data_IF_707783023998
#
_entry.id   IF_707783023998
#
_cell.length_a   1.000
_cell.length_b   1.000
_cell.length_c   1.000
_cell.angle_alpha   90.00
_cell.angle_beta   90.00
_cell.angle_gamma   90.00
#
_symmetry.space_group_name_H-M   'P 1'
#
loop_
_entity.id
_entity.type
_entity.pdbx_description
1 polymer ?
#
# COMPACT_ATOMS: atom_id res chain seq x y z
N UNK A 1 -24.32 24.06 -11.30
CA UNK A 1 -23.87 23.13 -10.80
C UNK A 1 -22.83 23.63 -9.50
N UNK A 2 -23.01 23.08 -8.33
CA UNK A 2 -22.33 23.39 -7.34
C UNK A 2 -21.22 22.12 -7.38
N UNK A 3 -20.01 22.47 -6.67
CA UNK A 3 -18.93 21.48 -6.71
C UNK A 3 -19.34 21.48 -5.17
N UNK A 4 -19.20 20.35 -4.76
CA UNK A 4 -19.56 19.29 -3.51
C UNK A 4 -18.47 19.68 -2.78
N UNK A 5 -17.68 20.95 -2.06
CA UNK A 5 -17.13 21.52 -1.25
C UNK A 5 -17.21 21.63 -0.30
N UNK A 6 -18.26 20.22 0.62
CA UNK A 6 -18.69 20.26 1.73
C UNK A 6 -17.80 19.35 2.30
N UNK A 7 -17.38 19.33 3.64
CA UNK A 7 -16.73 18.31 4.24
C UNK A 7 -17.22 17.01 4.10
N UNK A 8 -18.49 16.43 3.56
CA UNK A 8 -18.95 15.23 3.18
C UNK A 8 -19.47 15.13 2.02
N UNK A 9 -18.85 15.83 1.27
CA UNK A 9 -18.43 15.46 -0.81
C UNK A 9 -17.95 14.46 -1.41
N UNK A 10 -18.46 13.75 -2.02
CA UNK A 10 -18.16 13.05 -2.94
C UNK A 10 -16.24 13.03 -3.19
N UNK A 11 -16.14 13.90 -3.32
CA UNK A 11 -14.55 14.70 -3.63
C UNK A 11 -13.87 14.59 -2.72
N UNK A 12 -14.25 15.05 -1.35
CA UNK A 12 -13.94 15.07 0.09
C UNK A 12 -13.65 13.53 0.40
N UNK A 13 -14.16 13.06 0.52
CA UNK A 13 -14.60 11.36 0.88
C UNK A 13 -13.83 10.91 0.34
N UNK A 14 -13.45 10.80 -1.39
CA UNK A 14 -12.69 10.53 -2.23
C UNK A 14 -11.17 11.19 -2.02
N UNK A 15 -10.88 12.22 -1.87
CA UNK A 15 -9.35 12.21 -1.44
C UNK A 15 -9.07 12.01 0.32
N UNK A 16 -9.60 11.49 0.95
CA UNK A 16 -9.30 10.63 2.52
C UNK A 16 -9.47 9.67 2.46
N UNK A 17 -10.40 8.95 1.18
CA UNK A 17 -9.17 7.38 1.21
C UNK A 17 -8.21 7.18 0.08
N UNK A 18 -7.63 8.03 -0.53
CA UNK A 18 -6.72 8.33 -0.99
C UNK A 18 -5.45 9.16 -0.29
N UNK A 19 -5.66 9.64 0.32
CA UNK A 19 -4.58 10.01 1.47
C UNK A 19 -4.29 8.86 2.41
N UNK A 20 -4.92 7.96 2.62
CA UNK A 20 -4.49 6.73 3.16
C UNK A 20 -3.86 5.78 2.69
N UNK A 21 -3.85 5.37 0.95
CA UNK A 21 -3.44 4.47 0.42
C UNK A 21 -1.86 4.56 0.37
N UNK A 22 -1.07 5.76 0.52
CA UNK A 22 0.34 5.34 0.76
C UNK A 22 0.66 4.33 2.01
N UNK A 23 -0.12 4.71 3.05
CA UNK A 23 0.11 3.60 4.46
C UNK A 23 0.48 2.01 4.01
N UNK A 24 -0.44 1.31 3.03
CA UNK A 24 -0.09 0.33 2.36
C UNK A 24 1.01 0.16 1.76
N UNK A 25 1.87 1.09 1.09
CA UNK A 25 3.19 0.92 0.69
C UNK A 25 4.29 0.69 1.91
N UNK A 26 4.03 1.81 3.13
CA UNK A 26 4.86 2.06 4.25
C UNK A 26 4.65 0.40 4.69
N UNK A 27 3.56 -0.14 5.14
CA UNK A 27 3.57 -1.53 5.78
C UNK A 27 3.99 -2.91 4.62
N UNK A 28 3.82 -2.10 3.15
CA UNK A 28 4.66 -3.41 3.03
C UNK A 28 6.33 -3.63 3.16
N UNK A 29 6.74 -2.21 2.96
CA UNK A 29 7.69 -1.92 3.42
C UNK A 29 8.34 -2.49 4.62
N UNK A 30 7.73 -2.43 5.68
CA UNK A 30 7.86 -2.46 7.25
C UNK A 30 8.00 -4.39 7.05
N UNK A 31 6.96 -4.81 6.62
CA UNK A 31 6.75 -6.08 5.82
C UNK A 31 7.67 -7.04 5.28
N UNK A 32 8.41 -6.36 4.35
CA UNK A 32 9.97 -6.50 3.71
C UNK A 32 10.90 -6.68 4.42
N UNK A 33 10.90 -5.41 5.47
CA UNK A 33 11.92 -5.49 6.47
C UNK A 33 12.03 -6.66 7.50
N UNK A 34 11.13 -6.84 7.81
CA UNK A 34 10.82 -8.34 8.54
C UNK A 34 10.84 -9.69 8.05
N UNK A 35 11.12 -9.90 6.43
CA UNK A 35 11.54 -10.77 5.71
C UNK A 35 10.10 -11.59 5.41
N UNK A 36 8.74 -10.86 5.73
CA UNK A 36 7.64 -11.34 5.78
C UNK A 36 7.11 -10.77 3.92
N UNK A 37 7.73 -11.67 3.24
CA UNK A 37 7.31 -11.17 2.06
C UNK A 37 5.60 -11.66 0.66
N UNK A 38 5.03 -12.50 2.27
CA UNK A 38 4.06 -12.74 1.56
C UNK A 38 2.73 -11.45 1.97
N UNK A 39 2.96 -11.03 2.93
CA UNK A 39 2.54 -9.81 3.65
C UNK A 39 2.64 -8.92 2.94
N UNK A 40 4.21 -8.33 2.17
CA UNK A 40 4.67 -7.31 1.63
C UNK A 40 3.60 -7.43 0.41
N UNK A 41 3.81 -8.76 -0.62
CA UNK A 41 2.95 -9.26 -1.37
C UNK A 41 1.28 -8.37 -1.62
N UNK A 42 1.07 -9.01 -0.17
CA UNK A 42 -0.24 -8.40 -0.21
C UNK A 42 -0.63 -7.49 -0.22
N UNK A 43 -0.16 -6.85 1.20
CA UNK A 43 -0.22 -5.13 0.84
C UNK A 43 -0.27 -4.47 -0.36
N UNK A 44 0.75 -4.75 -1.50
CA UNK A 44 1.03 -4.73 -2.74
C UNK A 44 -0.12 -4.76 -3.50
N UNK A 45 -0.66 -5.72 -3.50
CA UNK A 45 -2.30 -6.17 -4.56
C UNK A 45 -3.27 -5.37 -4.46
N UNK A 46 -3.55 -5.22 -2.48
CA UNK A 46 -4.33 -4.85 -2.45
C UNK A 46 -3.87 -3.26 -2.73
N UNK A 47 -3.13 -2.35 -2.45
CA UNK A 47 -2.86 -1.29 -2.99
C UNK A 47 -3.02 -1.04 -4.20
N UNK A 48 -3.17 -1.99 -5.20
CA UNK A 48 -3.56 -1.73 -6.56
C UNK A 48 -4.40 -1.89 -6.79
N UNK A 49 -5.22 -2.93 -6.18
CA UNK A 49 -7.17 -2.99 -6.51
C UNK A 49 -7.88 -1.89 -5.91
N UNK A 50 -6.80 -0.97 -4.79
CA UNK A 50 -7.65 0.19 -4.36
C UNK A 50 -6.83 1.43 -4.93
N UNK A 51 -6.27 1.40 -5.56
CA UNK A 51 -5.42 2.32 -6.78
C UNK A 51 -6.88 2.59 -8.20
N UNK A 52 -7.18 1.02 -8.72
CA UNK A 52 -7.78 1.44 -9.37
C UNK A 52 -9.36 1.22 -9.57
N UNK A 53 -9.86 1.02 -7.65
CA UNK A 53 -11.40 1.70 -7.92
C UNK A 53 -11.51 2.93 -7.59
N UNK A 54 -10.17 3.56 -7.18
CA UNK A 54 -10.39 4.98 -6.87
C UNK A 54 -9.89 5.79 -8.30
N UNK A 55 -9.59 5.48 -9.36
CA UNK A 55 -9.07 5.98 -10.37
C UNK A 55 -10.77 5.78 -10.80
N UNK A 56 -11.45 4.80 -10.92
CA UNK A 56 -12.86 4.27 -11.31
C UNK A 56 -13.78 5.15 -10.82
N UNK A 57 -13.41 5.33 -9.25
CA UNK A 57 -14.30 6.56 -8.97
C UNK A 57 -14.61 8.23 -9.22
N UNK A 58 -13.09 8.08 -9.21
CA UNK A 58 -12.86 9.73 -9.72
C UNK A 58 -13.69 9.66 -11.31
N UNK A 59 -13.18 8.73 -12.61
CA UNK A 59 -14.09 8.82 -13.40
C UNK A 59 -15.89 8.70 -13.10
N UNK A 60 -16.61 8.18 -12.26
CA UNK A 60 -17.94 8.13 -11.88
C UNK A 60 -18.20 9.53 -11.17
N UNK A 61 -17.29 10.37 -10.65
CA UNK A 61 -17.64 11.37 -10.22
C UNK A 61 -17.54 12.52 -11.86
N UNK A 62 -16.49 12.43 -12.77
CA UNK A 62 -15.89 13.40 -13.52
C UNK A 62 -17.17 12.85 -14.58
N UNK A 63 -17.80 11.63 -14.77
CA UNK A 63 -19.19 11.36 -15.64
C UNK A 63 -20.59 11.74 -15.17
N UNK A 64 -20.67 12.52 -13.78
CA UNK A 64 -21.59 13.14 -13.24
C UNK A 64 -23.06 11.79 -13.13
N UNK A 65 -22.21 10.73 -12.14
CA UNK A 65 -22.69 9.74 -12.22
C UNK A 65 -23.49 9.72 -10.58
N UNK A 66 -24.10 9.52 -10.36
CA UNK A 66 -25.22 9.93 -8.81
C UNK A 66 -24.46 9.27 -7.81
N UNK A 67 -24.76 10.79 -7.10
CA UNK A 67 -23.42 10.86 -5.75
C UNK A 67 -23.96 10.32 -4.38
N UNK A 68 -25.11 9.09 -4.65
CA UNK A 68 -25.28 7.92 -3.54
C UNK A 68 -24.82 6.35 -3.79
N UNK A 69 -24.71 6.47 -5.26
CA UNK A 69 -23.86 5.08 -5.70
C UNK A 69 -22.63 5.78 -5.60
N UNK A 70 -21.83 6.91 -5.74
CA UNK A 70 -20.63 7.11 -5.77
C UNK A 70 -20.17 7.08 -3.54
N UNK A 71 -21.00 7.65 -3.22
CA UNK A 71 -20.71 7.73 -2.10
C UNK A 71 -20.71 5.60 -1.04
N UNK A 72 -21.50 5.24 -1.88
CA UNK A 72 -21.72 3.79 -0.97
C UNK A 72 -20.04 2.96 -2.24
N UNK A 73 -19.89 3.33 -2.88
CA UNK A 73 -18.23 2.89 -3.29
C UNK A 73 -17.17 3.49 -2.52
N UNK A 74 -17.17 4.91 -2.46
CA UNK A 74 -16.32 5.18 -1.59
C UNK A 74 -16.04 4.85 -0.37
N UNK A 75 -17.20 4.42 0.17
CA UNK A 75 -17.51 4.05 1.80
C UNK A 75 -17.08 2.45 1.72
N UNK A 76 -17.28 1.54 0.47
CA UNK A 76 -16.67 0.32 0.40
C UNK A 76 -14.78 -0.12 0.47
N UNK A 77 -14.89 0.81 -0.55
CA UNK A 77 -13.16 1.41 -0.24
C UNK A 77 -12.35 1.42 0.73
N UNK A 78 -13.07 2.53 1.47
CA UNK A 78 -12.64 2.73 2.52
C UNK A 78 -12.45 1.83 3.49
N UNK A 79 -13.58 0.97 3.89
CA UNK A 79 -13.48 -0.16 4.41
C UNK A 79 -12.71 -1.76 4.05
N UNK A 80 -12.58 -1.19 3.01
CA UNK A 80 -11.03 -2.13 2.09
C UNK A 80 -10.04 -1.85 2.62
N UNK A 81 -9.65 -0.86 2.24
CA UNK A 81 -8.57 -0.23 3.26
C UNK A 81 -8.27 -0.62 4.82
N UNK A 82 -9.03 -0.22 4.99
CA UNK A 82 -9.24 -0.31 6.59
C UNK A 82 -8.89 -1.68 7.10
N UNK A 83 -9.20 -2.76 6.41
CA UNK A 83 -9.19 -4.57 6.38
C UNK A 83 -7.48 -4.52 5.96
N UNK A 84 -7.02 -4.11 5.23
CA UNK A 84 -6.15 -4.35 4.21
C UNK A 84 -5.23 -3.60 5.49
N UNK A 85 -5.19 -2.82 5.81
CA UNK A 85 -3.92 -2.28 6.97
C UNK A 85 -4.43 -2.87 7.80
N UNK A 86 -5.53 -2.92 8.70
CA UNK A 86 -5.43 -3.98 9.79
C UNK A 86 -4.95 -5.22 9.75
N UNK A 87 -4.99 -6.34 8.54
CA UNK A 87 -4.17 -7.35 8.32
C UNK A 87 -2.74 -7.38 7.79
N UNK A 88 -2.60 -6.14 7.33
CA UNK A 88 -0.95 -5.96 6.89
C UNK A 88 -0.06 -5.64 8.22
N UNK A 89 -1.22 -5.18 9.37
CA UNK A 89 -0.33 -4.40 10.75
C UNK A 89 -0.08 -5.91 11.45
N UNK A 90 -0.65 -7.37 10.87
CA UNK A 90 -0.32 -8.26 11.87
C UNK A 90 0.76 -9.29 11.66
N UNK A 91 1.87 -8.36 11.96
CA UNK A 91 3.54 -8.76 11.60
C UNK A 91 4.46 -9.52 12.76
N UNK A 92 3.33 -10.37 13.30
CA UNK A 92 3.59 -10.98 14.54
C UNK A 92 3.23 -12.17 14.80
N UNK A 93 2.56 -12.93 13.44
CA UNK A 93 1.85 -14.24 13.32
C UNK A 93 3.39 -14.74 12.98
N UNK A 94 3.80 -16.76 13.82
CA UNK A 94 4.68 -16.91 13.37
C UNK A 94 4.68 -16.85 11.18
N UNK A 95 5.15 -17.14 10.34
CA UNK A 95 5.44 -17.34 9.25
C UNK A 95 4.42 -18.47 9.13
N UNK A 96 3.47 -18.75 7.42
CA UNK A 96 3.07 -20.24 7.55
C UNK A 96 4.14 -20.95 6.94
N UNK A 97 3.38 -22.32 7.71
CA UNK A 97 4.45 -23.32 7.77
C UNK A 97 4.58 -23.94 6.46
N UNK A 98 4.30 -23.19 5.38
CA UNK A 98 4.57 -24.03 4.26
C UNK A 98 4.51 -22.44 3.26
N UNK A 99 5.47 -22.14 2.84
CA UNK A 99 6.19 -20.84 1.71
C UNK A 99 4.62 -20.96 0.98
N UNK A 100 3.81 -20.07 1.20
CA UNK A 100 2.82 -19.45 0.14
C UNK A 100 3.72 -18.65 -0.69
N UNK A 101 3.64 -18.97 -1.69
CA UNK A 101 4.12 -18.88 -3.16
C UNK A 101 3.07 -18.50 -3.58
N UNK A 102 2.88 -16.98 -3.35
CA UNK A 102 1.91 -16.44 -4.56
C UNK A 102 1.90 -16.45 -5.94
N UNK A 103 1.06 -16.72 -6.59
CA UNK A 103 1.36 -16.67 -7.78
C UNK A 103 1.15 -14.90 -8.12
N UNK A 104 2.24 -14.24 -8.22
CA UNK A 104 2.29 -12.72 -8.07
C UNK A 104 2.18 -12.46 -9.98
N UNK A 105 0.77 -11.11 -9.95
CA UNK A 105 0.78 -10.59 -11.12
C UNK A 105 1.98 -9.82 -11.08
N UNK A 106 2.40 -9.82 -12.43
CA UNK A 106 3.98 -9.07 -12.81
C UNK A 106 4.27 -7.52 -12.47
N UNK A 107 3.03 -6.81 -11.88
CA UNK A 107 2.95 -5.48 -11.48
C UNK A 107 3.43 -5.70 -10.10
N UNK A 108 2.72 -6.12 -9.54
CA UNK A 108 3.12 -6.69 -7.85
C UNK A 108 4.66 -7.00 -7.63
N UNK A 109 5.07 -7.85 -8.83
CA UNK A 109 6.34 -8.05 -8.92
C UNK A 109 6.99 -7.32 -9.04
N UNK A 110 6.71 -6.54 -9.64
CA UNK A 110 7.08 -4.75 -10.53
C UNK A 110 7.48 -3.50 -8.85
N UNK A 111 6.43 -3.40 -8.48
CA UNK A 111 6.60 -3.26 -7.07
C UNK A 111 7.47 -3.68 -5.97
N UNK A 112 6.93 -5.25 -5.75
CA UNK A 112 8.03 -5.63 -4.99
C UNK A 112 9.99 -5.45 -5.27
N UNK A 113 9.83 -5.24 -6.78
CA UNK A 113 11.16 -4.87 -7.36
C UNK A 113 11.75 -3.53 -6.70
N UNK A 114 11.00 -2.79 -6.78
CA UNK A 114 11.21 -1.01 -6.61
C UNK A 114 11.38 -0.65 -4.94
N UNK A 115 9.99 -1.69 -4.30
CA UNK A 115 10.16 -1.56 -2.73
C UNK A 115 11.05 -1.82 -2.29
N UNK A 116 12.35 -3.12 -2.68
CA UNK A 116 13.48 -3.75 -2.15
C UNK A 116 14.34 -2.32 -2.86
N UNK A 117 14.43 -2.07 -3.65
CA UNK A 117 15.92 -1.39 -4.19
C UNK A 117 15.11 0.16 -3.27
N UNK A 118 14.37 0.58 -3.09
CA UNK A 118 13.94 1.70 -2.36
C UNK A 118 14.62 1.68 -0.48
N UNK A 119 14.24 -0.03 0.06
CA UNK A 119 14.59 -0.04 1.35
C UNK A 119 16.17 -0.26 1.34
N UNK A 120 17.34 -0.57 0.27
CA UNK A 120 17.98 -0.82 -0.19
C UNK A 120 19.34 0.34 0.13
N UNK A 121 18.27 1.21 -0.37
CA UNK A 121 19.07 2.91 -1.14
C UNK A 121 19.33 3.58 0.23
N UNK A 122 17.62 3.23 0.95
CA UNK A 122 17.46 4.31 2.38
C UNK A 122 18.26 3.42 3.71
N UNK A 123 18.76 2.35 3.44
CA UNK A 123 20.06 1.24 4.30
C UNK A 123 21.69 1.61 3.71
N UNK A 124 21.96 2.47 4.06
CA UNK A 124 23.55 2.42 3.40
C UNK A 124 24.44 1.62 4.01
N UNK A 125 24.48 0.47 3.36
CA UNK A 125 25.57 -0.71 3.54
C UNK A 125 26.90 -0.11 4.25
N UNK A 126 26.39 0.05 5.48
CA UNK A 126 27.47 0.58 6.63
C UNK A 126 28.31 -1.11 6.63
N UNK A 127 29.34 -0.62 5.04
CA UNK A 127 30.80 -1.81 4.75
C UNK A 127 31.48 -1.33 6.01
N UNK A 128 31.85 -1.72 6.60
CA UNK A 128 32.58 -2.16 7.64
C UNK A 128 33.61 -1.89 6.97
N UNK A 129 34.86 -0.83 6.90
CA UNK A 129 36.49 -0.60 7.07
C UNK A 129 36.49 -1.03 7.93
N UNK A 130 37.20 -2.14 8.42
CA UNK A 130 38.58 -2.62 9.10
C UNK A 130 39.16 -1.24 9.96
N UNK A 131 39.37 -1.81 10.96
CA UNK A 131 40.52 -1.17 11.99
C UNK A 131 41.92 -1.84 11.47
N UNK A 132 42.46 -0.88 10.90
CA UNK A 132 43.92 -1.04 10.59
C UNK A 132 44.90 -1.49 12.28
N UNK A 133 44.61 -2.14 12.79
CA UNK A 133 45.71 -2.45 14.00
C UNK A 133 47.11 -2.86 13.41
N UNK A 134 47.54 -1.82 13.56
CA UNK A 134 49.24 -2.53 13.39
C UNK A 134 50.23 -0.81 13.01
N UNK A 135 50.94 -0.16 13.62
CA UNK A 135 51.57 -0.97 14.93
C UNK A 135 52.58 0.28 15.04
N UNK A 136 53.42 -0.14 15.96
CA UNK A 136 54.46 0.87 16.93
C UNK A 136 55.48 1.99 16.03
#
# INVERSE_FOLDING_TARGET
MKADGAPNGVEAMLASVRSKVPDLWDRAALALAAGQEHVASLALRRRRVLLHELENLTQLIASKTPHSRVRARIKAADRLLDASLSEASRTGLPPPREAVVLDLDPAVQSDLRRLRAEIRNETPSSSVSEREEGGR
#
